data_IF_646426671139
#
_entry.id   IF_646426671139
#
_cell.length_a   1.000
_cell.length_b   1.000
_cell.length_c   1.000
_cell.angle_alpha   90.00
_cell.angle_beta   90.00
_cell.angle_gamma   90.00
#
_symmetry.space_group_name_H-M   'P 1'
#
loop_
_entity.id
_entity.type
_entity.pdbx_description
1 polymer ?
#
# COMPACT_ATOMS: atom_id res chain seq x y z
N UNK A 1 -2.39 13.85 -32.64
CA UNK A 1 -3.23 13.08 -31.43
C UNK A 1 -4.80 13.99 -31.34
N UNK A 2 -5.80 13.97 -31.20
CA UNK A 2 -6.71 14.83 -30.57
C UNK A 2 -6.87 14.96 -28.89
N UNK A 3 -6.58 16.23 -28.33
CA UNK A 3 -6.96 15.93 -27.06
C UNK A 3 -8.08 15.13 -26.87
N UNK A 4 -7.38 14.70 -24.93
CA UNK A 4 -8.44 13.85 -24.73
C UNK A 4 -9.10 12.69 -25.07
N UNK A 5 -8.49 11.88 -26.49
CA UNK A 5 -8.96 10.52 -26.66
C UNK A 5 -8.03 9.67 -26.43
N UNK A 6 -6.97 9.80 -25.89
CA UNK A 6 -6.22 8.47 -25.16
C UNK A 6 -6.83 8.04 -23.97
N UNK A 7 -7.28 6.44 -24.02
CA UNK A 7 -7.72 6.15 -22.70
C UNK A 7 -6.67 5.47 -21.55
N UNK A 8 -5.56 4.36 -22.52
CA UNK A 8 -4.92 3.57 -22.11
C UNK A 8 -3.23 4.40 -22.18
N UNK A 9 -2.28 3.98 -21.15
CA UNK A 9 -1.28 4.19 -21.25
C UNK A 9 -0.11 2.91 -20.63
N UNK A 10 0.53 2.25 -21.33
CA UNK A 10 1.38 0.78 -21.25
C UNK A 10 2.75 2.13 -21.25
N UNK A 11 3.34 1.24 -20.41
CA UNK A 11 5.23 1.91 -20.44
C UNK A 11 5.84 0.82 -19.87
N UNK A 12 6.87 0.36 -20.47
CA UNK A 12 7.82 -0.35 -20.13
C UNK A 12 9.36 -0.30 -20.49
N UNK A 13 10.29 0.06 -19.92
CA UNK A 13 11.38 0.38 -20.35
C UNK A 13 12.12 1.34 -20.23
N UNK A 14 11.07 2.60 -20.07
CA UNK A 14 11.46 3.94 -20.82
C UNK A 14 12.17 4.45 -19.11
N UNK A 15 12.96 5.62 -19.59
CA UNK A 15 13.95 6.32 -18.95
C UNK A 15 13.27 7.40 -18.82
N UNK A 16 12.45 8.56 -18.01
CA UNK A 16 12.06 9.89 -17.81
C UNK A 16 13.01 11.13 -18.13
N UNK A 17 14.16 10.50 -19.05
CA UNK A 17 14.97 11.61 -19.43
C UNK A 17 14.01 12.38 -20.50
N UNK A 18 12.89 11.90 -21.34
CA UNK A 18 12.36 12.61 -22.07
C UNK A 18 10.73 13.63 -22.11
N UNK A 19 10.47 13.82 -20.61
CA UNK A 19 9.39 14.66 -20.19
C UNK A 19 8.41 13.92 -21.33
N UNK A 20 8.48 13.09 -21.69
CA UNK A 20 7.33 12.32 -22.96
C UNK A 20 5.93 11.81 -22.12
N UNK A 21 6.16 11.25 -20.75
CA UNK A 21 5.05 10.80 -20.05
C UNK A 21 4.04 11.94 -19.85
N UNK A 22 4.58 12.83 -18.89
CA UNK A 22 4.39 14.18 -18.53
C UNK A 22 3.21 15.18 -19.53
N UNK A 23 4.14 15.21 -20.75
CA UNK A 23 2.84 15.76 -22.31
C UNK A 23 2.21 15.27 -22.92
N UNK A 24 2.25 13.37 -22.62
CA UNK A 24 0.97 12.58 -22.86
C UNK A 24 -0.13 12.72 -22.05
N UNK A 25 0.38 12.87 -20.47
CA UNK A 25 -0.85 12.87 -19.73
C UNK A 25 -1.40 14.61 -19.50
N UNK A 26 -1.11 15.07 -19.73
CA UNK A 26 -1.27 16.64 -19.76
C UNK A 26 -2.43 17.32 -21.07
N UNK A 27 -1.91 16.07 -21.77
CA UNK A 27 -3.03 16.03 -23.22
C UNK A 27 -4.01 15.76 -22.88
N UNK A 28 -4.19 14.56 -21.96
CA UNK A 28 -5.40 13.48 -21.87
C UNK A 28 -5.56 13.12 -20.82
N UNK A 29 -5.59 14.53 -19.46
CA UNK A 29 -6.08 14.31 -18.76
C UNK A 29 -7.75 13.82 -18.23
N UNK A 30 -8.41 13.83 -19.45
CA UNK A 30 -9.78 14.40 -19.54
C UNK A 30 -10.26 12.98 -19.91
N UNK A 31 -9.46 12.18 -20.33
CA UNK A 31 -9.58 10.82 -21.14
C UNK A 31 -8.97 9.65 -20.44
N UNK A 32 -8.27 9.67 -19.71
CA UNK A 32 -7.26 8.80 -19.21
C UNK A 32 -7.85 7.86 -18.40
N UNK A 33 -7.90 6.40 -18.78
CA UNK A 33 -9.06 5.47 -17.65
C UNK A 33 -7.30 4.81 -16.85
N UNK A 34 -6.73 4.41 -17.56
CA UNK A 34 -5.72 3.39 -17.39
C UNK A 34 -4.25 3.33 -17.52
N UNK A 35 -3.17 3.38 -16.45
CA UNK A 35 -1.87 3.40 -16.82
C UNK A 35 -1.16 2.78 -16.02
N UNK A 36 -0.47 1.76 -16.83
CA UNK A 36 0.52 1.13 -16.32
C UNK A 36 2.06 1.61 -16.55
N UNK A 37 2.78 1.55 -15.31
CA UNK A 37 4.44 2.09 -15.71
C UNK A 37 5.28 0.89 -15.15
N UNK A 38 5.56 -0.26 -16.03
CA UNK A 38 6.43 -1.31 -15.68
C UNK A 38 8.35 -0.71 -15.90
N UNK A 39 8.97 -1.25 -15.15
CA UNK A 39 10.49 -1.47 -15.38
C UNK A 39 10.89 0.01 -15.99
N UNK A 40 10.51 1.31 -15.73
CA UNK A 40 10.59 2.20 -15.75
C UNK A 40 12.07 2.49 -15.02
N UNK A 41 13.06 3.24 -16.10
CA UNK A 41 14.64 3.35 -14.82
C UNK A 41 14.15 4.18 -13.90
N UNK A 42 13.30 5.47 -13.96
CA UNK A 42 12.76 6.48 -13.25
C UNK A 42 11.15 7.17 -13.59
N UNK A 43 10.79 7.45 -12.57
CA UNK A 43 9.67 8.24 -12.77
C UNK A 43 9.52 9.05 -11.58
N UNK A 44 9.40 10.81 -11.99
CA UNK A 44 9.59 11.54 -11.25
C UNK A 44 8.17 12.19 -10.68
N UNK A 45 8.14 12.41 -9.25
CA UNK A 45 7.06 12.31 -8.24
C UNK A 45 6.23 13.41 -8.92
N UNK A 46 6.70 14.27 -9.64
CA UNK A 46 5.62 15.30 -10.95
C UNK A 46 4.88 14.57 -11.69
N UNK A 47 5.38 14.06 -12.37
CA UNK A 47 4.37 12.86 -13.46
C UNK A 47 3.49 12.31 -12.00
N UNK A 48 3.82 11.29 -11.78
CA UNK A 48 3.10 10.35 -10.43
C UNK A 48 1.60 11.53 -10.10
N UNK A 49 2.27 12.86 -9.47
CA UNK A 49 1.04 13.69 -9.11
C UNK A 49 0.05 14.05 -9.98
N UNK A 50 0.90 14.45 -10.93
CA UNK A 50 -0.05 15.41 -12.14
C UNK A 50 -1.17 13.81 -13.01
N UNK A 51 -0.71 12.65 -12.75
CA UNK A 51 -1.38 11.58 -12.49
C UNK A 51 -2.98 11.41 -11.79
N UNK A 52 -2.27 11.03 -10.19
CA UNK A 52 -3.33 11.14 -9.51
C UNK A 52 -4.14 12.23 -9.53
N UNK A 53 -3.52 13.29 -9.33
CA UNK A 53 -4.20 14.84 -9.22
C UNK A 53 -5.11 15.60 -10.48
N UNK A 54 -4.86 14.78 -11.46
CA UNK A 54 -5.81 15.76 -13.08
C UNK A 54 -6.38 14.30 -13.81
N UNK A 55 -6.05 13.45 -13.30
CA UNK A 55 -7.07 12.19 -14.35
C UNK A 55 -8.16 11.52 -13.82
N UNK A 56 -9.30 12.81 -13.59
CA UNK A 56 -10.85 12.03 -12.99
C UNK A 56 -10.92 11.18 -13.33
N UNK A 57 -11.39 10.52 -14.57
CA UNK A 57 -11.54 8.95 -15.12
C UNK A 57 -10.66 8.15 -15.15
N UNK A 58 -9.11 8.25 -14.04
CA UNK A 58 -8.84 6.95 -13.97
C UNK A 58 -9.43 5.73 -13.37
N UNK A 59 -9.28 4.35 -13.50
CA UNK A 59 -9.88 3.39 -12.93
C UNK A 59 -8.74 2.22 -12.78
N UNK A 60 -7.56 2.54 -13.27
CA UNK A 60 -6.21 1.44 -12.70
C UNK A 60 -4.91 2.38 -13.08
N UNK A 61 -4.79 2.49 -11.78
CA UNK A 61 -3.22 3.09 -11.97
C UNK A 61 -2.00 1.98 -11.30
N UNK A 62 -1.21 2.19 -11.94
CA UNK A 62 0.21 0.87 -11.38
C UNK A 62 1.53 1.02 -11.85
N UNK A 63 2.26 1.12 -10.94
CA UNK A 63 3.59 1.51 -10.93
C UNK A 63 4.40 0.53 -10.43
N UNK A 64 5.29 -0.67 -11.25
CA UNK A 64 5.90 -1.60 -10.81
C UNK A 64 6.77 -1.70 -11.59
N UNK A 65 8.40 -1.55 -10.31
CA UNK A 65 9.88 -2.73 -11.26
C UNK A 65 10.39 -3.14 -10.91
N UNK A 66 11.26 -3.97 -10.58
CA UNK A 66 12.71 -4.44 -10.53
C UNK A 66 13.09 -3.60 -8.87
N UNK A 67 13.18 -2.27 -9.15
CA UNK A 67 13.82 -1.70 -8.12
C UNK A 67 12.94 -0.10 -7.65
N UNK A 68 11.94 -0.82 -6.69
CA UNK A 68 10.98 0.28 -5.99
C UNK A 68 11.58 1.62 -5.67
N UNK A 69 12.92 2.09 -5.45
CA UNK A 69 13.18 3.31 -5.18
C UNK A 69 13.11 4.54 -6.82
N UNK A 70 13.45 3.61 -7.31
CA UNK A 70 12.94 4.24 -9.07
C UNK A 70 11.64 5.04 -9.07
N UNK A 71 10.50 4.82 -8.02
CA UNK A 71 9.32 4.72 -8.67
C UNK A 71 8.38 5.95 -7.08
N UNK A 72 9.37 5.70 -5.55
CA UNK A 72 9.11 5.74 -4.85
C UNK A 72 8.30 7.26 -4.84
N UNK A 73 7.17 7.85 -4.41
CA UNK A 73 6.69 8.98 -3.95
C UNK A 73 6.46 9.11 -2.89
N UNK A 74 7.37 10.23 -2.38
CA UNK A 74 7.15 11.40 -0.75
C UNK A 74 5.53 11.17 -0.65
N UNK A 75 5.62 10.44 1.48
CA UNK A 75 4.34 10.38 1.48
C UNK A 75 3.47 11.79 1.41
N UNK A 76 4.15 12.70 2.15
CA UNK A 76 4.00 14.21 1.85
C UNK A 76 3.50 14.85 0.43
N UNK A 77 3.67 14.46 -0.67
CA UNK A 77 3.97 14.69 -2.46
C UNK A 77 2.43 14.01 -2.96
N UNK A 78 2.21 12.72 -2.28
CA UNK A 78 1.07 12.16 -2.44
C UNK A 78 -0.30 12.33 -1.83
N UNK A 79 -0.37 13.05 -1.00
CA UNK A 79 -1.37 13.92 -0.22
C UNK A 79 -1.72 15.22 -0.22
N UNK A 80 -0.86 15.48 -1.18
CA UNK A 80 -0.58 17.15 -1.44
C UNK A 80 -2.02 18.00 -1.59
N UNK A 81 -2.63 16.99 -2.94
CA UNK A 81 -3.63 17.37 -3.19
C UNK A 81 -4.96 16.28 -3.14
N UNK A 82 -6.39 16.17 -3.07
CA UNK A 82 -7.38 15.64 -3.19
C UNK A 82 -7.14 14.56 -4.73
N UNK A 83 -6.95 13.17 -4.69
CA UNK A 83 -6.97 12.68 -5.96
C UNK A 83 -8.46 12.65 -6.79
N UNK A 84 -8.09 13.31 -7.92
CA UNK A 84 -9.02 13.43 -8.99
C UNK A 84 -9.94 12.40 -9.25
N UNK A 85 -9.63 11.06 -9.53
CA UNK A 85 -10.40 9.91 -9.50
C UNK A 85 -11.00 9.38 -8.19
N UNK A 86 -12.02 9.31 -8.48
CA UNK A 86 -13.21 8.39 -7.72
C UNK A 86 -13.66 6.87 -7.86
N UNK A 87 -12.81 7.03 -9.08
CA UNK A 87 -13.48 5.59 -10.07
C UNK A 87 -12.39 4.52 -10.24
N UNK A 88 -11.09 4.77 -9.01
CA UNK A 88 -10.15 3.52 -8.79
C UNK A 88 -10.62 2.54 -8.48
N UNK A 89 -10.15 1.51 -9.62
CA UNK A 89 -10.64 -0.02 -9.36
C UNK A 89 -9.66 -0.87 -8.93
N UNK A 90 -8.03 -0.70 -9.79
CA UNK A 90 -6.83 -0.93 -9.44
C UNK A 90 -5.92 0.39 -8.64
N UNK A 91 -5.20 -0.43 -7.70
CA UNK A 91 -4.05 0.83 -7.05
C UNK A 91 -2.72 0.28 -7.12
N UNK A 92 -1.52 0.08 -7.34
CA UNK A 92 -0.48 0.16 -6.93
C UNK A 92 0.31 1.13 -7.15
N UNK A 93 0.86 1.60 -5.82
CA UNK A 93 1.84 2.31 -5.21
C UNK A 93 2.95 2.09 -4.69
N UNK A 94 3.98 2.92 -4.85
CA UNK A 94 5.32 2.17 -4.36
C UNK A 94 5.79 4.03 -3.15
N UNK A 95 5.65 3.69 -2.02
CA UNK A 95 5.58 5.55 -1.26
C UNK A 95 6.90 5.23 0.22
N UNK A 96 7.68 6.44 -0.45
CA UNK A 96 8.53 6.82 0.88
C UNK A 96 8.02 7.65 1.47
N UNK A 97 7.80 6.70 3.37
CA UNK A 97 7.46 7.25 4.36
C UNK A 97 8.54 7.88 5.36
N UNK A 98 9.73 8.00 4.42
CA UNK A 98 10.74 8.82 5.34
C UNK A 98 11.85 8.05 5.48
N UNK A 99 12.81 8.28 6.13
CA UNK A 99 13.77 7.31 6.97
C UNK A 99 13.65 6.64 7.91
N UNK A 100 13.56 5.22 7.32
CA UNK A 100 13.20 4.39 8.46
C UNK A 100 14.43 4.03 9.41
N UNK A 101 15.81 4.46 9.60
CA UNK A 101 16.71 4.57 9.99
C UNK A 101 16.07 5.14 11.23
N UNK A 102 15.46 5.77 11.64
CA UNK A 102 14.66 6.43 12.56
C UNK A 102 13.61 5.79 12.84
N UNK A 103 13.22 5.09 12.13
CA UNK A 103 12.17 4.05 12.57
C UNK A 103 12.66 2.87 13.56
N UNK A 104 14.62 2.45 12.81
CA UNK A 104 14.98 1.36 13.75
C UNK A 104 15.73 1.36 15.01
N UNK A 105 16.12 3.06 14.81
CA UNK A 105 17.36 3.12 16.18
C UNK A 105 16.48 3.06 17.82
N UNK A 106 15.04 3.42 17.79
CA UNK A 106 15.04 3.34 19.31
C UNK A 106 14.08 1.79 19.43
N UNK A 107 14.98 1.33 19.48
CA UNK A 107 14.54 -0.19 20.19
C UNK A 107 13.92 -0.24 21.58
N UNK A 108 13.94 0.71 22.21
CA UNK A 108 13.33 0.85 23.63
C UNK A 108 11.95 1.40 23.91
N UNK A 109 11.25 2.37 22.65
CA UNK A 109 9.97 2.56 22.59
C UNK A 109 9.64 2.46 20.96
N UNK A 110 9.22 1.18 20.65
CA UNK A 110 8.48 1.21 19.27
C UNK A 110 7.23 1.83 18.85
N UNK A 111 6.73 2.69 20.39
CA UNK A 111 5.86 4.14 19.32
C UNK A 111 6.40 5.56 19.32
N UNK A 112 7.55 5.71 19.96
CA UNK A 112 8.50 7.07 19.88
C UNK A 112 8.37 7.52 18.37
N UNK A 113 8.68 6.74 17.08
CA UNK A 113 8.46 7.45 15.60
C UNK A 113 7.43 7.87 15.70
N UNK A 114 5.91 7.07 16.47
CA UNK A 114 4.89 7.83 16.49
C UNK A 114 4.64 8.97 17.05
N UNK A 115 5.05 9.62 17.80
CA UNK A 115 5.58 11.11 18.19
C UNK A 115 5.74 12.17 17.14
N UNK A 116 5.78 11.80 16.16
CA UNK A 116 6.03 12.68 15.12
C UNK A 116 4.30 12.23 14.16
N UNK A 117 3.32 13.49 15.22
CA UNK A 117 2.14 14.15 14.26
C UNK A 117 2.11 14.23 13.33
N UNK A 118 3.35 14.79 12.80
CA UNK A 118 3.05 15.30 10.85
C UNK A 118 2.85 13.80 10.26
N UNK A 119 3.91 12.98 10.51
CA UNK A 119 3.69 11.46 9.41
C UNK A 119 2.21 11.00 10.06
N UNK A 120 1.89 10.89 11.01
CA UNK A 120 0.56 10.38 11.66
C UNK A 120 -0.34 11.04 10.64
N UNK A 121 -0.32 11.83 10.43
CA UNK A 121 -1.41 12.90 10.30
C UNK A 121 -1.25 12.62 8.45
N UNK A 122 -0.41 12.59 8.31
CA UNK A 122 0.33 12.27 6.30
C UNK A 122 -0.17 10.68 5.90
N UNK A 123 -0.25 9.97 7.11
CA UNK A 123 -0.70 8.44 7.17
C UNK A 123 -2.12 8.30 6.66
N UNK A 124 -2.73 9.42 8.11
CA UNK A 124 -4.34 9.42 8.16
C UNK A 124 -5.03 9.91 7.03
N UNK A 125 -3.98 11.02 5.92
CA UNK A 125 -4.53 11.75 5.28
C UNK A 125 -4.72 11.00 4.19
N UNK A 126 -3.36 10.13 3.71
CA UNK A 126 -3.21 8.72 2.42
C UNK A 126 -4.20 7.91 2.82
N UNK A 127 -4.33 7.35 3.97
CA UNK A 127 -5.93 6.24 4.19
C UNK A 127 -7.11 6.90 3.77
N UNK A 128 -7.37 7.96 4.34
CA UNK A 128 -8.71 8.86 3.74
C UNK A 128 -8.88 8.88 2.22
N UNK A 129 -7.76 9.14 1.82
CA UNK A 129 -7.95 9.72 0.46
C UNK A 129 -8.22 8.07 -0.28
N UNK A 130 -7.71 6.80 0.06
CA UNK A 130 -7.82 5.45 -0.38
C UNK A 130 -9.21 4.90 0.10
N UNK A 131 -9.70 5.34 1.21
CA UNK A 131 -11.38 4.84 1.79
C UNK A 131 -11.74 5.37 1.10
N UNK A 132 -11.88 7.02 -0.02
CA UNK A 132 -13.03 7.18 -0.76
C UNK A 132 -13.47 6.65 -1.71
N UNK A 133 -12.30 5.86 -2.72
CA UNK A 133 -11.96 4.98 -3.71
C UNK A 133 -13.44 4.03 -3.53
N UNK A 134 -14.31 3.87 -3.37
CA UNK A 134 -15.48 3.01 -3.58
C UNK A 134 -15.55 1.54 -4.66
N UNK A 135 -14.76 2.28 -5.75
CA UNK A 135 -15.39 0.94 -6.86
C UNK A 135 -13.47 0.16 -6.24
N UNK A 136 -13.00 0.61 -5.38
CA UNK A 136 -11.64 0.11 -5.63
C UNK A 136 -11.60 -2.14 -5.70
N UNK A 137 -10.89 -2.39 -6.11
CA UNK A 137 -10.99 -3.95 -6.23
C UNK A 137 -9.48 -4.78 -6.19
N UNK A 138 -8.88 -3.69 -6.08
CA UNK A 138 -7.32 -4.11 -6.21
C UNK A 138 -6.26 -3.19 -5.55
N UNK A 139 -6.02 -3.24 -3.94
CA UNK A 139 -4.93 -2.68 -3.49
C UNK A 139 -3.42 -3.12 -3.30
N UNK A 140 -2.73 -2.24 -3.61
CA UNK A 140 -1.24 -2.72 -3.17
C UNK A 140 -0.19 -1.42 -3.19
N UNK A 141 -0.02 -1.88 -1.88
CA UNK A 141 0.84 -0.64 -1.29
C UNK A 141 2.18 -1.24 -0.41
N UNK A 142 3.40 -0.76 -1.37
CA UNK A 142 4.74 -1.26 -1.28
C UNK A 142 5.23 0.28 -0.08
N UNK A 143 6.00 0.13 0.70
CA UNK A 143 7.12 1.25 1.20
C UNK A 143 8.04 1.11 0.50
N UNK A 144 8.61 2.21 0.06
CA UNK A 144 10.15 2.37 -0.38
C UNK A 144 10.97 2.12 0.41
N UNK A 145 12.11 1.56 0.13
CA UNK A 145 13.20 1.28 0.82
C UNK A 145 14.45 1.24 -0.22
N UNK A 146 15.61 1.88 1.10
CA UNK A 146 16.60 2.14 -0.18
C UNK A 146 17.63 1.19 -0.08
N UNK A 147 18.20 0.88 -1.27
CA UNK A 147 19.33 -0.36 -0.88
C UNK A 147 20.65 -0.19 -0.01
N UNK A 148 20.54 1.15 0.05
CA UNK A 148 22.17 1.18 0.89
C UNK A 148 21.12 1.02 2.68
N UNK A 149 20.48 1.29 2.45
CA UNK A 149 19.91 0.67 4.09
C UNK A 149 19.28 -0.61 4.30
N UNK A 150 19.80 -1.64 3.69
CA UNK A 150 19.58 -3.43 3.35
C UNK A 150 21.50 -3.61 2.99
N UNK A 151 21.76 -2.77 3.09
CA UNK A 151 23.64 -2.80 3.31
C UNK A 151 24.01 -2.89 4.39
N UNK A 152 23.19 -3.12 5.31
CA UNK A 152 24.29 -3.07 6.89
C UNK A 152 24.72 -4.51 7.29
N UNK A 153 26.21 -4.08 7.67
CA UNK A 153 27.01 -5.53 7.69
C UNK A 153 26.63 -6.53 8.41
N UNK A 154 25.70 -7.69 7.41
CA UNK A 154 25.89 -8.69 8.72
C UNK A 154 27.41 -9.63 8.31
N UNK A 155 27.96 -8.57 9.67
CA UNK A 155 29.44 -9.64 9.58
C UNK A 155 28.86 -10.30 10.39
N UNK A 156 28.51 -10.62 11.43
CA UNK A 156 27.94 -11.18 12.42
C UNK A 156 27.00 -12.62 11.53
N UNK A 157 28.11 -14.02 11.42
CA UNK A 157 27.78 -14.76 11.19
C UNK A 157 26.79 -15.68 11.55
N UNK A 158 25.59 -15.27 12.17
CA UNK A 158 24.34 -15.64 12.94
C UNK A 158 23.56 -15.74 11.76
N UNK A 159 22.89 -16.84 11.51
CA UNK A 159 22.56 -17.32 9.99
C UNK A 159 20.40 -17.27 10.52
N UNK A 160 20.25 -16.16 11.14
CA UNK A 160 18.88 -15.62 11.08
C UNK A 160 18.90 -14.61 10.26
N UNK A 161 19.03 -15.02 8.94
CA UNK A 161 19.17 -13.94 7.64
C UNK A 161 17.48 -13.26 7.79
N UNK A 162 17.33 -12.45 8.64
CA UNK A 162 16.24 -11.43 8.70
C UNK A 162 16.09 -11.05 7.13
N UNK A 163 15.05 -11.30 6.46
CA UNK A 163 14.95 -10.75 5.23
C UNK A 163 14.30 -9.09 5.54
N UNK A 164 15.06 -8.19 5.49
CA UNK A 164 14.80 -6.80 5.65
C UNK A 164 13.33 -6.53 4.96
N UNK A 165 13.00 -6.86 3.91
CA UNK A 165 11.18 -7.01 3.67
C UNK A 165 10.35 -6.69 5.07
N UNK A 166 10.77 -7.38 5.91
CA UNK A 166 9.90 -8.07 6.77
C UNK A 166 9.65 -6.41 8.10
N UNK A 167 10.64 -5.00 8.00
CA UNK A 167 10.62 -4.65 8.84
C UNK A 167 9.85 -3.09 8.10
N UNK A 168 9.65 -3.31 7.01
CA UNK A 168 9.10 -2.17 6.10
C UNK A 168 8.17 -2.60 5.79
N UNK A 169 6.71 -2.02 6.75
CA UNK A 169 4.98 -2.03 6.57
C UNK A 169 4.74 -0.61 6.79
N UNK A 170 3.02 -0.39 6.31
CA UNK A 170 2.55 0.48 6.78
C UNK A 170 2.14 0.43 8.08
N UNK A 171 2.55 1.78 8.79
CA UNK A 171 2.02 1.39 10.13
C UNK A 171 0.57 1.28 10.56
N UNK A 172 -0.08 0.76 11.47
CA UNK A 172 -1.41 1.04 11.91
C UNK A 172 -2.69 0.78 10.77
N UNK A 173 -2.05 0.04 9.66
CA UNK A 173 -2.77 0.35 8.38
C UNK A 173 -3.51 -0.67 8.42
N UNK A 174 -3.42 -1.83 8.94
CA UNK A 174 -4.18 -3.29 9.26
C UNK A 174 -4.68 -3.05 10.91
N UNK A 175 -4.53 -1.96 12.11
CA UNK A 175 -5.20 -2.02 12.99
C UNK A 175 -6.25 -1.03 13.17
N UNK A 176 -7.38 -1.81 14.34
CA UNK A 176 -8.25 -0.56 14.75
C UNK A 176 -7.53 0.43 15.63
N UNK A 177 -7.82 1.74 15.82
CA UNK A 177 -7.66 2.86 16.65
C UNK A 177 -8.76 2.21 18.07
N UNK A 178 -7.97 2.34 19.15
CA UNK A 178 -8.91 2.07 20.97
C UNK A 178 -7.98 3.48 21.32
N UNK A 179 -9.05 3.93 21.61
CA UNK A 179 -9.04 5.50 22.39
C UNK A 179 -8.59 4.87 23.79
N UNK A 180 -8.64 3.92 24.43
CA UNK A 180 -8.61 3.37 25.87
C UNK A 180 -7.51 3.03 26.19
N UNK A 181 -6.56 2.39 24.99
CA UNK A 181 -5.34 2.09 24.85
C UNK A 181 -4.38 2.94 24.52
N UNK A 182 -4.99 4.33 23.95
CA UNK A 182 -4.05 5.24 22.96
C UNK A 182 -3.75 4.36 21.82
N UNK A 183 -4.20 3.45 21.74
CA UNK A 183 -3.37 2.77 20.23
C UNK A 183 -4.39 3.24 19.18
N UNK A 184 -3.50 4.02 18.06
CA UNK A 184 -4.27 4.49 16.89
C UNK A 184 -4.15 3.35 16.01
N UNK A 185 -4.86 3.62 15.01
CA UNK A 185 -4.86 2.53 14.11
C UNK A 185 -5.91 3.02 12.83
N UNK A 186 -5.75 2.75 11.37
CA UNK A 186 -6.20 3.26 10.20
C UNK A 186 -7.12 2.44 9.53
N UNK A 187 -7.46 1.38 10.31
CA UNK A 187 -7.95 -0.08 9.31
C UNK A 187 -10.04 0.60 9.65
N UNK A 188 -10.06 1.70 9.79
CA UNK A 188 -11.40 1.80 10.09
C UNK A 188 -11.94 2.81 8.99
N UNK A 189 -10.67 3.54 8.76
CA UNK A 189 -10.48 4.78 7.72
C UNK A 189 -11.06 4.10 6.39
N UNK A 190 -11.08 2.30 6.37
CA UNK A 190 -10.97 1.94 5.07
C UNK A 190 -12.10 0.87 5.04
N UNK A 191 -13.21 1.75 5.68
CA UNK A 191 -14.41 0.69 5.98
C UNK A 191 -15.05 1.02 4.59
N UNK A 192 -15.07 1.84 3.71
CA UNK A 192 -15.61 2.36 2.64
C UNK A 192 -15.29 0.98 1.30
N UNK A 193 -14.41 0.26 1.29
CA UNK A 193 -13.77 -0.15 0.65
C UNK A 193 -14.63 -1.97 0.98
N UNK A 194 -15.82 -1.63 0.26
CA UNK A 194 -16.65 -2.59 0.17
C UNK A 194 -16.45 -3.60 -1.00
N UNK A 195 -15.85 -3.11 -2.04
CA UNK A 195 -15.37 -3.73 -3.26
C UNK A 195 -13.92 -4.55 -3.41
N UNK A 196 -13.40 -4.12 -2.26
CA UNK A 196 -11.92 -5.01 -2.58
C UNK A 196 -11.93 -6.29 -2.37
N UNK A 197 -11.37 -6.86 -3.32
CA UNK A 197 -10.48 -8.19 -3.45
C UNK A 197 -9.47 -8.69 -3.55
N UNK A 198 -8.21 -7.78 -3.57
CA UNK A 198 -7.09 -8.10 -3.67
C UNK A 198 -6.64 -7.08 -2.88
N UNK A 199 -5.20 -7.47 -1.59
CA UNK A 199 -4.97 -6.34 -0.64
C UNK A 199 -3.34 -7.40 -0.46
N UNK A 200 -2.28 -6.66 -1.33
CA UNK A 200 -1.41 -6.62 -1.39
C UNK A 200 0.13 -5.90 -0.56
N UNK A 201 1.07 -6.47 -0.92
CA UNK A 201 2.68 -5.06 -0.13
C UNK A 201 2.73 -5.22 1.04
N UNK A 202 3.25 -4.58 1.63
CA UNK A 202 4.40 -3.45 2.59
C UNK A 202 3.27 -4.07 3.61
N UNK A 203 2.90 -5.03 4.33
CA UNK A 203 1.55 -5.25 5.18
C UNK A 203 2.33 -6.51 5.80
N UNK A 204 2.22 -5.75 7.68
CA UNK A 204 2.59 -6.75 8.62
C UNK A 204 1.30 -7.42 9.56
N UNK A 205 1.41 -8.62 9.53
CA UNK A 205 0.37 -9.06 10.78
C UNK A 205 0.52 -9.39 12.12
N UNK A 206 2.26 -10.08 12.40
CA UNK A 206 2.72 -10.44 13.39
C UNK A 206 3.62 -9.90 14.26
N UNK A 207 4.64 -9.06 12.96
CA UNK A 207 6.34 -8.05 13.83
C UNK A 207 5.22 -7.22 14.00
N UNK A 208 4.45 -6.31 14.00
CA UNK A 208 4.52 -4.76 14.15
C UNK A 208 5.11 -4.78 15.71
N UNK A 209 5.62 -3.59 15.47
CA UNK A 209 5.94 -3.18 16.65
C UNK A 209 5.03 -3.16 18.06
N UNK A 210 4.86 -3.21 18.80
CA UNK A 210 3.98 -3.28 20.34
C UNK A 210 2.76 -2.48 19.91
N UNK A 211 1.79 -2.63 19.83
CA UNK A 211 0.35 -1.67 19.36
C UNK A 211 0.35 -2.05 17.76
N UNK A 212 0.90 -2.41 16.89
CA UNK A 212 0.24 -2.77 15.85
C UNK A 212 -0.20 -3.84 15.29
N UNK A 213 -0.88 -4.84 16.37
CA UNK A 213 -0.44 -6.14 15.92
C UNK A 213 -2.03 -6.45 15.13
N UNK A 214 -2.35 -6.96 14.06
CA UNK A 214 -3.78 -7.39 13.90
C UNK A 214 -4.09 -8.65 14.29
N UNK A 215 -4.90 -8.42 15.79
CA UNK A 215 -5.39 -9.41 16.38
C UNK A 215 -6.81 -9.97 16.13
N UNK A 216 -7.51 -11.07 16.62
CA UNK A 216 -8.66 -11.39 16.12
C UNK A 216 -9.81 -10.61 15.75
N UNK A 217 -9.88 -9.13 16.93
CA UNK A 217 -10.93 -7.79 16.44
C UNK A 217 -10.85 -7.23 15.00
N UNK A 218 -9.77 -7.38 14.53
CA UNK A 218 -9.39 -6.57 13.53
C UNK A 218 -9.70 -7.48 12.02
N UNK A 219 -8.89 -8.69 12.65
CA UNK A 219 -9.67 -9.75 11.72
C UNK A 219 -10.97 -9.97 11.35
N UNK A 220 -11.95 -9.82 12.50
CA UNK A 220 -13.42 -10.00 12.79
C UNK A 220 -13.89 -8.47 11.37
N UNK A 221 -13.55 -7.38 12.23
CA UNK A 221 -13.80 -6.04 12.05
C UNK A 221 -13.67 -6.43 9.73
N UNK A 222 -12.25 -7.02 9.61
CA UNK A 222 -12.28 -7.21 7.55
C UNK A 222 -12.99 -7.51 7.23
N UNK A 223 -13.25 -8.50 7.99
CA UNK A 223 -14.17 -10.28 7.25
C UNK A 223 -15.64 -9.28 6.98
N UNK A 224 -16.38 -8.56 8.66
CA UNK A 224 -17.66 -7.59 8.39
C UNK A 224 -17.50 -6.50 7.71
N UNK A 225 -16.22 -6.10 6.99
CA UNK A 225 -16.58 -4.48 6.10
C UNK A 225 -15.87 -5.21 4.95
N UNK A 226 -15.01 -5.81 4.49
CA UNK A 226 -14.92 -6.14 3.23
C UNK A 226 -15.08 -7.25 2.98
N UNK A 227 -16.26 -7.78 2.57
CA UNK A 227 -17.28 -8.80 2.25
C UNK A 227 -16.83 -9.57 1.16
N UNK A 228 -16.06 -8.55 0.03
CA UNK A 228 -15.66 -9.60 -1.12
C UNK A 228 -13.94 -10.00 -0.97
N UNK A 229 -13.32 -9.65 0.14
CA UNK A 229 -11.78 -9.59 -0.08
C UNK A 229 -11.90 -11.55 -0.44
N UNK A 230 -10.91 -11.29 -1.39
CA UNK A 230 -10.56 -12.91 -1.82
C UNK A 230 -9.18 -13.07 -1.29
N UNK A 231 -8.20 -12.49 -1.66
CA UNK A 231 -6.74 -12.58 -1.20
C UNK A 231 -6.38 -11.84 -0.51
N UNK A 232 -5.96 -11.62 0.43
CA UNK A 232 -4.74 -10.67 1.42
C UNK A 232 -3.22 -11.13 1.24
N UNK A 233 -2.18 -10.60 0.88
CA UNK A 233 -1.18 -10.72 0.93
C UNK A 233 -0.20 -10.09 1.91
N UNK A 234 0.42 -10.79 3.13
CA UNK A 234 0.93 -10.45 4.32
C UNK A 234 2.72 -10.83 3.87
N UNK A 235 3.43 -9.93 4.27
CA UNK A 235 4.82 -10.62 4.94
C UNK A 235 4.72 -11.76 6.02
N UNK A 236 5.10 -12.59 5.68
CA UNK A 236 5.54 -13.72 6.86
C UNK A 236 6.91 -14.23 6.65
N UNK A 237 7.49 -14.36 8.10
CA UNK A 237 8.95 -14.82 8.39
C UNK A 237 8.78 -15.69 8.39
N UNK A 238 9.80 -16.67 8.01
CA UNK A 238 10.37 -17.77 8.08
C UNK A 238 9.54 -18.47 9.15
N UNK A 239 10.18 -17.63 10.89
CA UNK A 239 9.32 -18.36 11.66
C UNK A 239 8.00 -18.27 12.34
N UNK A 240 7.33 -17.26 11.28
CA UNK A 240 5.80 -17.13 11.32
C UNK A 240 5.26 -18.72 10.06
N UNK A 241 6.17 -18.59 9.37
CA UNK A 241 5.67 -19.82 8.42
C UNK A 241 5.42 -21.21 9.62
N UNK A 242 6.77 -21.26 10.70
CA UNK A 242 6.83 -22.78 11.07
C UNK A 242 5.44 -22.19 12.54
N UNK A 243 5.16 -21.23 12.81
CA UNK A 243 3.74 -20.72 14.17
C UNK A 243 2.57 -20.98 13.60
N UNK A 244 1.99 -21.09 12.33
CA UNK A 244 0.51 -21.33 11.90
C UNK A 244 -0.31 -21.22 12.42
N UNK A 245 -0.31 -19.79 13.17
CA UNK A 245 -1.83 -19.53 13.65
C UNK A 245 -2.74 -18.66 14.02
N UNK A 246 -2.32 -17.87 13.13
CA UNK A 246 -3.05 -16.55 12.95
C UNK A 246 -3.07 -15.88 11.76
N UNK A 247 -2.14 -16.27 10.50
CA UNK A 247 -2.58 -16.07 9.28
C UNK A 247 -3.37 -16.77 8.63
N UNK A 248 -2.86 -18.28 9.24
CA UNK A 248 -3.99 -19.27 8.56
C UNK A 248 -5.35 -18.54 8.80
N UNK A 249 -5.51 -18.09 9.99
CA UNK A 249 -6.89 -17.62 10.47
C UNK A 249 -7.67 -16.75 9.47
N UNK A 250 -7.21 -15.80 9.14
CA UNK A 250 -7.73 -15.10 8.14
C UNK A 250 -7.97 -15.12 6.82
N UNK A 251 -7.02 -15.80 6.37
CA UNK A 251 -6.82 -17.14 4.69
C UNK A 251 -7.74 -17.62 5.02
N UNK A 252 -8.16 -18.94 6.27
CA UNK A 252 -9.15 -19.62 6.42
C UNK A 252 -10.77 -19.40 6.67
N UNK A 253 -10.91 -17.76 7.33
CA UNK A 253 -11.86 -17.30 7.59
C UNK A 253 -12.56 -16.89 5.91
N UNK A 254 -11.53 -16.46 5.20
CA UNK A 254 -11.55 -16.20 3.33
C UNK A 254 -12.38 -17.67 2.95
N UNK A 255 -11.43 -18.53 3.14
CA UNK A 255 -11.71 -19.75 2.58
C UNK A 255 -12.84 -20.17 2.61
N UNK A 256 -13.12 -20.24 4.14
CA UNK A 256 -14.78 -20.81 4.91
C UNK A 256 -15.88 -20.04 4.24
N UNK A 257 -15.79 -19.07 4.76
CA UNK A 257 -16.27 -18.23 3.82
C UNK A 257 -16.77 -18.12 2.12
N UNK A 258 -16.05 -18.40 1.02
CA UNK A 258 -15.95 -18.40 -0.22
C UNK A 258 -16.82 -19.93 -0.29
N UNK A 259 -16.10 -21.13 0.46
CA UNK A 259 -16.83 -22.74 0.57
C UNK A 259 -18.28 -22.44 1.30
N UNK A 260 -18.58 -21.51 1.96
CA UNK A 260 -20.48 -21.14 2.12
C UNK A 260 -21.24 -20.27 1.64
N UNK A 261 -20.48 -19.56 0.59
CA UNK A 261 -21.40 -18.61 -0.32
C UNK A 261 -21.33 -19.67 -1.78
N UNK A 262 -20.76 -20.95 -2.01
CA UNK A 262 -20.28 -21.13 -3.28
C UNK A 262 -21.50 -22.37 -3.28
N UNK A 263 -22.69 -23.02 -2.09
CA UNK A 263 -23.45 -23.69 -2.15
C UNK A 263 -24.73 -23.42 -2.30
N UNK A 264 -25.35 -22.02 -2.58
CA UNK A 264 -26.78 -21.61 -3.40
C UNK A 264 -26.31 -21.50 -4.39
N UNK A 265 -26.87 -22.96 -5.32
CA UNK A 265 -27.18 -22.61 -6.75
C UNK A 265 -28.61 -22.58 -6.72
N UNK A 266 -29.11 -21.63 -6.92
CA UNK A 266 -30.72 -21.04 -7.62
C UNK A 266 -30.68 -21.72 -9.06
#
# INVERSE_FOLDING_TARGET
MEKDTLRSIYFSGLSEKERMLERIVERHFGSLTTIFLSICSTISTKSLQAILFYCPLLESFEVSGDDPEKFKIPLDSIIAEPWASNKLKSLLLVIDIGDIDTLLQDKRDPTAWLLDDTRKKHLEHLFRQIGKQLELDFLELRVAVNEDDLAYDSDDDDEDEYSLQETFFFPGFLTLTDDKTGRFGFLGLLAGLTNLQYLKGSLAVKRSRSGFTMGQHECAWVVEHWPKLLEASFYATKADMEAHTHLSSLQDFIKQRSILSGGRKD
#
